data_IF_489038694191
#
_entry.id   IF_489038694191
#
_cell.length_a   1.000
_cell.length_b   1.000
_cell.length_c   1.000
_cell.angle_alpha   90.00
_cell.angle_beta   90.00
_cell.angle_gamma   90.00
#
_symmetry.space_group_name_H-M   'P 1'
#
loop_
_entity.id
_entity.type
_entity.pdbx_description
1 polymer ?
#
# COMPACT_ATOMS: atom_id res chain seq x y z
N UNK A 1 3.15 -8.23 25.73
CA UNK A 1 2.38 -7.63 24.04
C UNK A 1 1.61 -8.37 23.35
N UNK A 2 0.88 -8.21 23.21
CA UNK A 2 -0.26 -8.52 21.82
C UNK A 2 0.31 -9.61 21.29
N UNK A 3 -0.14 -10.89 21.03
CA UNK A 3 0.55 -11.49 20.08
C UNK A 3 0.40 -11.60 18.54
N UNK A 4 -0.54 -11.01 18.19
CA UNK A 4 -1.09 -10.74 16.91
C UNK A 4 -0.50 -9.48 16.41
N UNK A 5 -0.27 -8.37 17.09
CA UNK A 5 0.20 -7.04 16.64
C UNK A 5 1.98 -7.88 16.58
N UNK A 6 2.63 -8.26 17.35
CA UNK A 6 4.08 -8.81 17.38
C UNK A 6 4.37 -9.14 15.57
N UNK A 7 3.11 -10.34 15.53
CA UNK A 7 3.21 -11.13 14.65
C UNK A 7 3.27 -10.36 12.73
N UNK A 8 2.42 -9.70 12.95
CA UNK A 8 2.04 -8.52 11.59
C UNK A 8 3.05 -7.34 11.89
N UNK A 9 3.94 -6.75 12.57
CA UNK A 9 4.65 -5.99 12.75
C UNK A 9 6.20 -6.70 12.49
N UNK A 10 6.65 -8.29 12.51
CA UNK A 10 7.30 -8.69 12.07
C UNK A 10 6.92 -9.14 10.11
N UNK A 11 5.99 -9.34 10.28
CA UNK A 11 5.62 -9.54 8.58
C UNK A 11 5.80 -8.36 7.46
N UNK A 12 5.40 -7.32 8.32
CA UNK A 12 5.72 -5.88 7.55
C UNK A 12 7.28 -5.76 7.19
N UNK A 13 7.93 -6.02 8.61
CA UNK A 13 9.46 -5.95 8.77
C UNK A 13 9.82 -6.72 8.07
N UNK A 14 9.48 -7.98 7.44
CA UNK A 14 10.13 -8.92 6.61
C UNK A 14 9.97 -8.42 5.00
N UNK A 15 8.80 -7.47 4.35
CA UNK A 15 8.40 -7.12 3.85
C UNK A 15 8.85 -5.71 3.17
N UNK A 16 9.46 -5.44 4.46
CA UNK A 16 10.13 -3.80 4.34
C UNK A 16 11.36 -4.33 3.87
N UNK A 17 12.28 -5.30 4.31
CA UNK A 17 13.64 -5.88 3.83
C UNK A 17 13.38 -6.60 2.22
N UNK A 18 12.70 -6.86 2.19
CA UNK A 18 12.64 -7.63 0.86
C UNK A 18 12.37 -6.40 -0.09
N UNK A 19 12.22 -5.34 0.02
CA UNK A 19 12.12 -3.90 -1.26
C UNK A 19 13.26 -3.49 -0.67
N UNK A 20 13.74 -3.02 0.50
CA UNK A 20 15.17 -2.99 0.81
C UNK A 20 16.27 -3.60 -0.36
N UNK A 21 16.32 -5.02 0.25
CA UNK A 21 16.99 -5.66 -0.52
C UNK A 21 16.91 -5.60 -2.74
N UNK A 22 15.57 -5.52 -2.67
CA UNK A 22 15.41 -5.52 -4.17
C UNK A 22 16.04 -4.11 -4.48
N UNK A 23 16.30 -3.14 -3.87
CA UNK A 23 17.14 -1.88 -4.00
C UNK A 23 18.55 -2.10 -3.93
N UNK A 24 18.92 -2.62 -3.14
CA UNK A 24 20.16 -2.87 -3.17
C UNK A 24 21.37 -4.22 -4.10
N UNK A 25 19.74 -4.73 -4.28
CA UNK A 25 20.78 -5.39 -5.77
C UNK A 25 20.51 -4.87 -7.28
N UNK A 26 20.12 -3.54 -7.49
CA UNK A 26 19.69 -2.58 -8.41
C UNK A 26 19.29 -3.00 -9.47
N UNK A 27 17.99 -3.43 -9.23
CA UNK A 27 16.63 -4.11 -9.83
C UNK A 27 15.85 -2.98 -10.32
N UNK A 28 16.11 -2.06 -9.99
CA UNK A 28 14.77 -1.02 -10.64
C UNK A 28 15.93 0.13 -11.56
N UNK A 29 15.78 -0.88 -12.62
CA UNK A 29 16.94 -0.01 -13.68
C UNK A 29 15.97 0.17 -15.31
N UNK A 30 16.11 1.35 -15.76
CA UNK A 30 15.43 1.21 -17.45
C UNK A 30 15.87 -0.03 -17.88
N UNK A 31 15.20 -0.45 -18.75
CA UNK A 31 14.88 -1.43 -19.74
C UNK A 31 14.01 -2.76 -19.23
N UNK A 32 14.13 -2.90 -17.76
CA UNK A 32 13.01 -3.46 -17.58
C UNK A 32 11.98 -3.81 -17.54
N UNK A 33 10.68 -4.95 -17.37
CA UNK A 33 9.93 -4.82 -17.55
C UNK A 33 9.04 -5.05 -15.89
N UNK A 34 7.79 -4.54 -15.90
CA UNK A 34 7.23 -4.48 -14.89
C UNK A 34 6.46 -6.08 -14.39
N UNK A 35 6.81 -6.86 -15.21
CA UNK A 35 6.01 -8.09 -14.80
C UNK A 35 7.30 -9.02 -14.83
N UNK A 36 8.45 -8.27 -15.27
CA UNK A 36 9.86 -9.26 -14.82
C UNK A 36 10.32 -8.96 -13.52
N UNK A 37 10.36 -6.91 -12.88
CA UNK A 37 10.54 -6.99 -11.97
C UNK A 37 9.84 -7.22 -10.69
N UNK A 38 8.62 -8.00 -10.96
CA UNK A 38 7.52 -8.43 -10.05
C UNK A 38 7.87 -9.51 -9.83
N UNK A 39 8.13 -10.66 -10.91
CA UNK A 39 8.94 -11.84 -10.80
C UNK A 39 10.19 -11.81 -10.52
N UNK A 40 11.14 -10.98 -10.43
CA UNK A 40 12.31 -10.88 -9.75
C UNK A 40 11.71 -10.56 -7.93
N UNK A 41 10.98 -9.65 -7.45
CA UNK A 41 10.61 -9.36 -6.06
C UNK A 41 10.25 -10.96 -5.93
N UNK A 42 8.99 -11.56 -6.23
CA UNK A 42 8.44 -12.74 -5.98
C UNK A 42 9.68 -13.72 -6.24
N UNK A 43 10.37 -14.65 -6.58
CA UNK A 43 11.51 -15.19 -6.33
C UNK A 43 13.00 -14.61 -5.02
N UNK A 44 12.67 -13.30 -5.08
CA UNK A 44 13.82 -13.15 -3.88
C UNK A 44 12.48 -12.89 -2.31
N UNK A 45 11.61 -13.15 -2.51
CA UNK A 45 10.19 -13.43 -1.21
C UNK A 45 10.99 -14.68 -1.07
N UNK A 46 11.02 -16.02 -1.98
CA UNK A 46 11.18 -17.39 -1.72
C UNK A 46 12.54 -17.47 -1.32
N UNK A 47 13.71 -16.42 -1.64
CA UNK A 47 15.24 -16.93 -1.74
C UNK A 47 15.59 -16.40 0.34
N UNK A 48 14.85 -15.20 0.49
CA UNK A 48 14.78 -14.64 1.94
C UNK A 48 14.42 -15.40 2.32
N UNK A 49 12.59 -15.66 2.32
CA UNK A 49 12.06 -16.05 3.60
C UNK A 49 11.27 -17.22 2.92
N UNK A 50 11.19 -17.89 2.34
CA UNK A 50 10.96 -19.76 1.86
C UNK A 50 9.51 -18.72 1.68
N UNK A 51 8.36 -17.88 1.74
CA UNK A 51 7.32 -17.62 0.71
C UNK A 51 7.21 -17.13 -0.72
N UNK A 52 6.11 -18.37 -1.04
CA UNK A 52 5.70 -17.98 -2.62
C UNK A 52 4.13 -17.36 -2.15
N UNK A 53 3.69 -17.02 -1.51
CA UNK A 53 2.33 -17.11 -0.98
C UNK A 53 2.14 -15.62 -0.92
N UNK A 54 1.26 -15.08 -1.13
CA UNK A 54 0.74 -13.77 -1.69
C UNK A 54 -0.85 -13.47 -1.09
N UNK A 55 -1.61 -12.92 -0.78
CA UNK A 55 -2.79 -12.83 -0.06
C UNK A 55 -3.97 -11.93 -1.54
N UNK A 56 -2.55 -11.27 -2.27
CA UNK A 56 -3.69 -10.63 -3.79
C UNK A 56 -2.39 -10.52 -4.39
N UNK A 57 -2.89 -10.41 -5.82
CA UNK A 57 -1.79 -10.04 -6.55
C UNK A 57 -0.39 -8.80 -6.19
N UNK A 58 0.69 -9.30 -7.23
CA UNK A 58 1.99 -8.73 -7.09
C UNK A 58 1.75 -7.28 -8.02
N UNK A 59 1.73 -6.32 -7.72
CA UNK A 59 2.07 -4.95 -8.53
C UNK A 59 2.69 -4.49 -8.62
N UNK A 60 3.68 -4.06 -9.91
CA UNK A 60 4.75 -3.42 -10.18
C UNK A 60 4.15 -2.83 -11.25
N UNK A 61 3.80 -0.97 -10.67
CA UNK A 61 3.33 -0.09 -12.60
C UNK A 61 4.13 1.31 -12.81
N UNK A 62 4.61 1.58 -13.27
CA UNK A 62 5.39 2.76 -14.18
C UNK A 62 4.90 3.65 -15.03
N UNK A 63 5.24 5.04 -14.86
CA UNK A 63 4.39 5.94 -15.58
C UNK A 63 2.86 5.92 -15.71
N UNK A 64 2.36 5.90 -16.68
CA UNK A 64 1.21 6.22 -17.08
C UNK A 64 0.28 4.53 -16.41
N UNK A 65 0.70 3.66 -16.42
CA UNK A 65 0.62 2.81 -15.32
C UNK A 65 0.08 2.46 -13.58
N UNK A 66 1.01 3.68 -13.24
CA UNK A 66 0.43 4.37 -12.09
C UNK A 66 -0.64 5.20 -11.43
N UNK A 67 -1.54 5.37 -12.20
CA UNK A 67 -2.48 6.27 -11.90
C UNK A 67 -3.64 5.50 -12.05
N UNK A 68 -3.75 4.19 -12.25
CA UNK A 68 -4.61 2.75 -12.33
C UNK A 68 -5.05 2.22 -11.09
N UNK A 69 -5.90 2.21 -10.12
CA UNK A 69 -6.32 1.43 -9.21
C UNK A 69 -6.11 0.08 -9.03
N UNK A 70 -6.07 -0.94 -8.12
CA UNK A 70 -5.95 -1.98 -7.95
C UNK A 70 -6.95 -3.34 -9.23
N UNK A 71 -7.77 -2.68 -9.15
CA UNK A 71 -8.72 -3.72 -9.94
C UNK A 71 -8.17 -3.49 -11.16
N UNK A 72 -7.77 -2.70 -12.12
CA UNK A 72 -6.96 -2.82 -13.54
C UNK A 72 -6.15 -3.47 -13.45
N UNK A 73 -5.98 -4.04 -14.79
CA UNK A 73 -4.58 -4.87 -15.31
C UNK A 73 -4.05 -3.82 -16.31
N UNK A 74 -3.03 -3.09 -16.16
CA UNK A 74 -2.57 -2.60 -17.73
C UNK A 74 -1.69 -3.32 -18.25
N UNK A 75 -1.48 -3.34 -19.61
CA UNK A 75 -0.77 -3.84 -20.51
C UNK A 75 0.89 -3.56 -19.82
N UNK A 76 1.81 -5.02 -19.36
CA UNK A 76 2.63 -4.91 -19.42
C UNK A 76 4.03 -3.31 -19.85
N UNK A 77 4.85 -2.73 -19.04
CA UNK A 77 5.48 -1.71 -19.61
C UNK A 77 6.91 -1.88 -19.11
N UNK A 78 7.79 -1.55 -20.00
CA UNK A 78 9.24 -1.70 -19.77
C UNK A 78 9.77 -0.21 -18.80
N UNK A 79 10.36 0.19 -18.05
CA UNK A 79 10.56 1.06 -17.35
C UNK A 79 11.78 2.15 -18.42
N UNK A 80 11.70 3.19 -18.21
CA UNK A 80 12.44 4.25 -18.92
C UNK A 80 12.81 4.69 -17.77
N UNK A 81 14.26 5.56 -18.48
CA UNK A 81 15.60 6.11 -17.82
C UNK A 81 14.79 7.48 -17.19
N UNK A 82 13.48 7.92 -17.56
CA UNK A 82 13.00 9.10 -16.10
C UNK A 82 11.71 8.40 -15.97
N UNK A 83 11.26 7.49 -14.95
CA UNK A 83 9.87 6.90 -14.48
C UNK A 83 9.82 7.00 -13.51
N UNK A 84 8.72 6.93 -13.02
CA UNK A 84 8.06 6.93 -11.45
C UNK A 84 7.10 5.66 -11.13
N UNK A 85 7.79 4.64 -10.30
CA UNK A 85 6.94 3.55 -10.22
C UNK A 85 6.80 2.91 -8.62
N UNK A 86 5.71 2.62 -9.05
CA UNK A 86 5.42 2.10 -6.78
C UNK A 86 5.33 0.32 -7.60
N UNK A 87 5.32 -0.38 -6.18
CA UNK A 87 5.40 -1.74 -5.52
C UNK A 87 4.39 -1.90 -4.88
N UNK A 88 3.43 -2.67 -5.03
CA UNK A 88 1.96 -2.75 -3.91
C UNK A 88 2.27 -4.73 -3.71
N UNK A 89 2.75 -4.97 -2.75
CA UNK A 89 2.87 -6.39 -2.60
C UNK A 89 2.45 -7.20 -1.18
N UNK A 90 1.58 -7.70 -1.08
CA UNK A 90 1.25 -8.80 -0.06
C UNK A 90 1.45 -10.23 0.17
N UNK A 91 3.22 -10.25 0.17
CA UNK A 91 3.18 -11.48 0.99
C UNK A 91 2.91 -12.02 2.05
N UNK A 92 2.81 -13.40 2.25
CA UNK A 92 2.03 -14.26 3.64
C UNK A 92 3.28 -14.48 4.10
N UNK A 93 3.49 -14.25 5.43
CA UNK A 93 5.35 -14.94 5.74
C UNK A 93 4.43 -15.62 7.15
N UNK A 94 4.47 -17.14 7.17
CA UNK A 94 4.38 -18.10 8.06
C UNK A 94 2.72 -18.47 7.77
N UNK A 95 2.05 -17.43 8.37
CA UNK A 95 0.11 -17.14 8.33
C UNK A 95 0.14 -15.70 8.65
N UNK A 96 1.32 -14.89 8.87
CA UNK A 96 0.86 -13.39 8.99
C UNK A 96 0.92 -12.71 7.24
N UNK A 97 -0.41 -11.73 7.17
CA UNK A 97 -0.07 -11.53 5.48
C UNK A 97 0.42 -10.03 6.04
N UNK A 98 1.36 -9.53 5.36
CA UNK A 98 1.92 -8.03 5.17
C UNK A 98 1.49 -7.50 3.65
N UNK A 99 1.11 -5.82 4.31
CA UNK A 99 1.01 -5.39 2.83
C UNK A 99 1.62 -4.33 2.75
N UNK A 100 2.73 -4.10 1.83
CA UNK A 100 3.52 -2.75 1.66
C UNK A 100 3.55 -2.48 0.47
N UNK A 101 3.03 -0.94 0.01
CA UNK A 101 3.25 0.12 -1.05
C UNK A 101 4.42 1.10 -1.22
N UNK A 102 5.39 1.08 -2.02
CA UNK A 102 6.52 2.05 -1.80
C UNK A 102 6.75 2.39 -3.40
N UNK A 103 6.91 4.06 -3.18
CA UNK A 103 7.47 4.20 -4.71
C UNK A 103 8.01 4.71 -5.00
N UNK A 104 9.23 4.43 -5.83
CA UNK A 104 10.25 4.88 -6.91
C UNK A 104 10.08 5.76 -7.75
N UNK A 105 11.37 6.51 -8.05
CA UNK A 105 11.57 7.38 -8.98
C UNK A 105 12.87 7.28 -9.59
N UNK A 106 13.19 6.87 -10.91
CA UNK A 106 14.17 6.99 -12.03
C UNK A 106 14.61 8.58 -11.95
N UNK A 107 16.13 8.55 -12.61
CA UNK A 107 15.99 9.83 -13.28
C UNK A 107 15.89 11.59 -12.27
N UNK A 108 15.70 12.68 -12.37
CA UNK A 108 15.67 13.29 -11.44
C UNK A 108 14.53 14.53 -11.54
N UNK A 109 13.37 14.22 -12.16
CA UNK A 109 12.18 14.72 -12.63
C UNK A 109 11.66 15.44 -10.72
N UNK A 110 11.51 16.90 -10.60
CA UNK A 110 11.20 16.92 -9.80
C UNK A 110 10.08 17.11 -9.09
N UNK A 111 9.01 16.57 -9.89
CA UNK A 111 7.43 16.70 -9.91
C UNK A 111 7.32 14.82 -9.15
N UNK A 112 8.39 14.44 -9.90
CA UNK A 112 7.94 12.79 -9.27
C UNK A 112 8.12 12.78 -7.87
N UNK A 113 9.82 13.52 -7.94
CA UNK A 113 10.46 12.96 -6.33
C UNK A 113 9.40 13.88 -5.11
N UNK A 114 9.13 14.95 -5.69
CA UNK A 114 7.94 15.61 -4.90
C UNK A 114 6.86 14.58 -4.31
N UNK A 115 6.25 13.81 -5.57
CA UNK A 115 4.80 13.00 -5.55
C UNK A 115 5.08 12.13 -5.00
N UNK A 116 6.46 11.39 -5.10
CA UNK A 116 6.97 10.03 -3.81
C UNK A 116 6.73 10.81 -2.71
N UNK A 117 7.64 11.99 -2.39
CA UNK A 117 7.80 12.01 -1.23
C UNK A 117 6.15 13.18 -0.02
N UNK A 118 5.31 13.18 -1.14
CA UNK A 118 4.14 13.38 -0.59
C UNK A 118 3.25 12.66 0.30
N UNK A 119 3.33 11.38 -1.29
CA UNK A 119 2.23 9.97 -0.54
C UNK A 119 3.39 9.12 1.02
N UNK A 120 4.30 9.77 1.11
CA UNK A 120 4.74 8.77 1.99
C UNK A 120 4.74 10.08 3.49
N UNK A 121 4.95 10.99 3.25
CA UNK A 121 4.56 12.45 4.40
C UNK A 121 3.06 12.06 5.02
N UNK A 122 2.23 11.93 3.58
CA UNK A 122 0.83 11.66 3.89
C UNK A 122 0.19 10.69 4.41
N UNK A 123 1.08 9.71 4.22
CA UNK A 123 0.57 8.47 5.31
C UNK A 123 0.86 8.48 6.31
N UNK A 124 2.07 9.71 6.72
CA UNK A 124 2.56 9.50 8.23
C UNK A 124 1.57 10.31 9.03
N UNK A 125 0.92 11.71 8.26
CA UNK A 125 -0.05 12.68 8.55
C UNK A 125 -1.42 11.77 9.12
N UNK A 126 -1.26 10.93 7.71
CA UNK A 126 -3.15 10.28 8.07
C UNK A 126 -3.03 9.44 9.22
N UNK A 127 -1.82 8.67 9.82
CA UNK A 127 -1.27 7.91 11.11
C UNK A 127 -1.73 8.54 12.22
N UNK A 128 -0.64 9.51 11.96
CA UNK A 128 -1.42 10.63 13.51
C UNK A 128 -2.70 11.66 13.70
N UNK A 129 -3.40 11.75 12.65
CA UNK A 129 -4.58 12.00 12.22
C UNK A 129 -5.58 10.61 13.24
N UNK A 130 -5.64 9.39 12.64
CA UNK A 130 -6.13 8.49 13.22
C UNK A 130 -5.85 8.02 14.28
N UNK A 131 -4.25 8.36 15.26
CA UNK A 131 -3.95 8.05 16.44
C UNK A 131 -4.30 8.98 17.52
N UNK A 132 -4.89 10.17 16.87
CA UNK A 132 -5.05 11.48 17.66
C UNK A 132 -6.95 11.27 17.80
N UNK A 133 -7.33 10.22 17.61
CA UNK A 133 -9.29 9.84 17.72
C UNK A 133 -8.93 8.93 18.69
N UNK A 134 -10.30 9.05 19.51
CA UNK A 134 -10.63 8.35 20.22
C UNK A 134 -11.48 7.27 19.59
N UNK A 135 -12.03 7.57 18.82
CA UNK A 135 -12.76 6.94 17.44
C UNK A 135 -12.83 7.48 16.34
N UNK A 136 -12.82 6.56 15.08
CA UNK A 136 -12.74 7.48 14.02
C UNK A 136 -13.47 6.34 12.62
N UNK A 137 -14.34 6.72 11.64
CA UNK A 137 -15.23 6.03 11.17
C UNK A 137 -13.61 5.98 9.67
N UNK A 138 -14.35 4.84 8.65
CA UNK A 138 -13.86 4.75 7.39
C UNK A 138 -13.58 5.97 6.36
N UNK A 139 -15.23 6.78 6.85
CA UNK A 139 -15.36 7.98 6.05
C UNK A 139 -14.85 9.07 6.28
N UNK A 140 -14.76 9.45 7.69
CA UNK A 140 -13.68 10.58 8.29
C UNK A 140 -12.34 10.40 7.73
N UNK A 141 -11.88 9.10 8.00
CA UNK A 141 -10.29 9.18 7.51
C UNK A 141 -10.19 9.34 5.91
N UNK A 142 -11.15 8.18 5.20
CA UNK A 142 -10.82 8.54 3.89
C UNK A 142 -10.92 9.95 3.56
N UNK A 143 -11.72 10.40 3.66
CA UNK A 143 -12.15 12.44 3.36
C UNK A 143 -11.32 12.70 3.89
N UNK A 144 -10.26 12.63 5.11
CA UNK A 144 -9.14 13.70 5.68
C UNK A 144 -8.09 12.93 4.55
N UNK A 145 -7.76 12.05 3.81
CA UNK A 145 -6.71 11.72 3.02
C UNK A 145 -6.80 12.46 1.56
N UNK A 146 -8.46 12.40 0.96
CA UNK A 146 -8.63 13.24 0.12
C UNK A 146 -8.37 14.50 0.00
N UNK A 147 -8.59 15.24 1.00
CA UNK A 147 -8.20 16.70 1.79
C UNK A 147 -6.79 16.68 1.43
N UNK A 148 -5.81 16.13 1.96
CA UNK A 148 -4.75 15.99 2.37
C UNK A 148 -3.66 16.05 0.33
N UNK A 149 -4.60 14.93 -0.33
CA UNK A 149 -4.03 14.86 -1.78
C UNK A 149 -4.32 16.59 -2.32
N UNK A 150 -5.82 17.12 -2.30
CA UNK A 150 -5.76 18.61 -2.73
C UNK A 150 -5.09 19.35 -2.46
N UNK A 151 -4.62 19.71 -0.92
CA UNK A 151 -3.76 20.44 -0.01
C UNK A 151 -2.34 21.05 -0.70
N UNK A 152 -2.04 19.29 -1.52
CA UNK A 152 -0.56 19.59 -2.17
C UNK A 152 -0.69 19.34 -3.93
N UNK A 153 -1.96 19.69 -4.21
CA UNK A 153 -2.80 19.80 -5.28
C UNK A 153 -2.58 18.35 -6.77
N UNK A 154 -2.74 16.92 -5.68
CA UNK A 154 -2.92 16.18 -5.96
C UNK A 154 -4.43 15.24 -6.08
N UNK A 155 -4.49 14.42 -7.29
CA UNK A 155 -5.82 13.71 -6.92
C UNK A 155 -5.93 12.44 -6.19
N UNK A 156 -6.88 12.12 -5.70
CA UNK A 156 -6.63 10.60 -4.73
C UNK A 156 -7.36 9.66 -5.93
N UNK A 157 -6.49 8.59 -6.33
CA UNK A 157 -6.50 7.94 -7.25
C UNK A 157 -7.29 6.17 -7.14
N UNK A 158 -7.92 6.14 -5.76
CA UNK A 158 -8.65 4.91 -5.45
C UNK A 158 -10.10 5.26 -4.97
N UNK A 159 -11.18 4.28 -5.17
CA UNK A 159 -12.46 4.71 -3.94
C UNK A 159 -12.24 4.41 -2.65
N UNK A 160 -10.88 4.01 -2.14
CA UNK A 160 -11.02 3.63 -0.88
C UNK A 160 -9.33 3.91 -0.24
N UNK A 161 -9.09 4.14 0.76
CA UNK A 161 -7.98 4.27 1.36
C UNK A 161 -7.38 3.50 2.52
N UNK A 162 -7.67 2.31 2.43
CA UNK A 162 -7.00 1.02 2.90
C UNK A 162 -8.14 -0.03 3.34
N UNK A 163 -7.99 -1.06 4.17
CA UNK A 163 -8.45 -2.12 4.71
C UNK A 163 -7.67 -2.94 5.42
N UNK A 164 -8.74 -4.09 6.22
CA UNK A 164 -8.42 -4.95 6.87
C UNK A 164 -7.46 -6.17 6.35
N UNK A 165 -6.34 -6.05 7.68
CA UNK A 165 -5.29 -6.97 7.64
C UNK A 165 -5.47 -7.84 8.80
N UNK A 166 -4.52 -9.08 9.17
CA UNK A 166 -4.29 -10.07 9.89
C UNK A 166 -3.86 -11.00 9.49
N UNK A 167 -4.44 -12.64 10.43
CA UNK A 167 -3.67 -13.87 9.78
C UNK A 167 -4.44 -14.41 8.75
N UNK A 168 -3.53 -15.10 7.89
CA UNK A 168 -4.03 -15.23 6.26
C UNK A 168 -5.07 -16.32 6.43
N UNK A 169 -6.31 -16.61 5.84
CA UNK A 169 -7.09 -15.45 5.04
C UNK A 169 -7.45 -14.67 6.65
N UNK A 170 -7.25 -12.77 6.49
CA UNK A 170 -7.99 -12.30 7.30
C UNK A 170 -9.68 -12.35 7.42
N UNK A 171 -10.15 -12.17 8.86
CA UNK A 171 -11.86 -11.97 8.73
C UNK A 171 -12.04 -10.93 8.34
N UNK A 172 -12.84 -11.11 7.53
CA UNK A 172 -14.29 -9.89 7.28
C UNK A 172 -15.10 -9.80 7.83
N UNK A 173 -15.43 -8.43 7.76
CA UNK A 173 -16.78 -8.16 8.66
C UNK A 173 -17.74 -8.83 7.72
N UNK A 174 -18.79 -9.29 8.37
CA UNK A 174 -20.08 -9.85 7.59
C UNK A 174 -21.14 -8.96 7.69
N UNK A 175 -21.58 -9.05 6.45
CA UNK A 175 -22.83 -7.74 6.20
C UNK A 175 -22.13 -7.33 4.71
N UNK A 176 -22.36 -5.65 4.95
CA UNK A 176 -21.84 -4.88 3.40
C UNK A 176 -20.32 -5.28 3.66
N UNK A 177 -19.81 -5.26 2.41
CA UNK A 177 -18.27 -5.51 1.67
C UNK A 177 -17.44 -3.94 2.23
N UNK A 178 -18.44 -2.91 2.13
CA UNK A 178 -17.82 -1.52 2.73
C UNK A 178 -17.29 -1.16 3.41
N UNK A 179 -17.90 -2.30 3.97
CA UNK A 179 -17.18 -2.24 5.91
C UNK A 179 -15.69 -2.87 6.19
N UNK A 180 -15.29 -3.62 4.95
CA UNK A 180 -13.80 -4.11 5.13
C UNK A 180 -12.74 -2.89 4.22
N UNK A 181 -13.04 -1.68 4.40
CA UNK A 181 -12.66 -0.46 3.53
C UNK A 181 -12.53 0.53 4.11
N UNK A 182 -11.28 1.41 4.58
CA UNK A 182 -11.41 2.84 4.55
C UNK A 182 -12.39 3.23 3.39
N UNK A 183 -13.73 3.68 3.69
CA UNK A 183 -14.36 4.18 2.35
C UNK A 183 -15.23 5.20 2.81
N UNK A 184 -15.69 6.03 2.05
CA UNK A 184 -16.13 7.00 2.19
C UNK A 184 -18.13 7.27 2.35
N UNK A 185 -18.46 5.84 2.00
CA UNK A 185 -19.70 5.09 3.03
C UNK A 185 -19.38 4.27 3.79
N UNK A 186 -18.04 3.80 4.25
CA UNK A 186 -18.08 3.22 5.78
C UNK A 186 -18.10 4.18 7.00
N UNK A 187 -18.90 4.28 7.60
CA UNK A 187 -19.96 5.01 8.81
C UNK A 187 -19.34 4.15 10.00
N UNK A 188 -18.85 2.73 10.08
CA UNK A 188 -18.70 2.56 11.35
C UNK A 188 -17.47 2.49 11.76
N UNK A 189 -17.26 2.64 12.80
CA UNK A 189 -15.89 3.00 13.79
C UNK A 189 -15.05 1.75 13.29
N UNK A 190 -14.01 1.98 13.47
CA UNK A 190 -12.55 1.54 12.66
C UNK A 190 -12.27 0.54 13.73
N UNK A 191 -12.26 1.07 14.81
CA UNK A 191 -12.15 0.64 16.15
C UNK A 191 -12.87 -0.95 16.62
N UNK A 192 -14.26 -0.97 15.81
CA UNK A 192 -15.12 -2.23 16.62
C UNK A 192 -14.63 -3.17 16.30
N UNK A 193 -14.90 -3.86 17.47
CA UNK A 193 -14.51 -5.52 17.39
C UNK A 193 -14.81 -6.58 16.77
N UNK A 194 -14.10 -7.40 16.69
CA UNK A 194 -14.21 -8.59 15.80
C UNK A 194 -15.37 -9.56 16.77
N UNK A 195 -16.19 -10.57 16.07
CA UNK A 195 -16.78 -11.16 16.84
C UNK A 195 -16.24 -11.88 17.54
N UNK A 196 -14.73 -12.16 18.06
CA UNK A 196 -14.40 -13.28 19.38
C UNK A 196 -14.13 -11.59 20.13
N UNK A 197 -14.17 -10.66 20.30
CA UNK A 197 -13.85 -9.10 21.10
C UNK A 197 -12.49 -8.35 20.74
N UNK A 198 -11.66 -8.76 19.58
CA UNK A 198 -10.48 -8.85 19.41
C UNK A 198 -10.46 -7.21 18.82
N UNK A 199 -9.78 -6.69 19.10
CA UNK A 199 -9.61 -5.26 17.64
C UNK A 199 -8.95 -5.56 16.58
N UNK A 200 -9.15 -5.15 15.52
CA UNK A 200 -9.49 -5.19 14.22
C UNK A 200 -8.05 -4.01 13.93
N UNK A 201 -7.36 -4.51 13.17
CA UNK A 201 -5.95 -3.89 12.34
C UNK A 201 -6.45 -3.63 10.87
N UNK A 202 -5.87 -2.39 10.50
CA UNK A 202 -5.93 -2.26 9.18
C UNK A 202 -4.77 -0.98 8.66
N UNK A 203 -4.79 -1.43 7.41
CA UNK A 203 -3.85 -1.08 6.13
C UNK A 203 -4.27 0.53 5.88
N UNK A 204 -3.32 1.23 5.65
CA UNK A 204 -3.71 2.89 5.54
C UNK A 204 -2.61 2.92 3.83
N UNK A 205 -3.25 3.19 2.82
CA UNK A 205 -3.13 2.97 1.34
C UNK A 205 -3.48 4.37 0.68
N UNK A 206 -1.86 5.13 0.41
CA UNK A 206 -1.98 6.30 -0.26
C UNK A 206 -1.73 6.38 -1.73
N UNK A 207 -2.98 6.85 -2.42
CA UNK A 207 -2.28 6.61 -3.82
C UNK A 207 -2.81 7.71 -4.35
N UNK A 208 -1.94 8.79 -4.61
CA UNK A 208 -1.89 10.32 -5.35
C UNK A 208 -1.56 10.14 -6.59
N UNK A 209 -2.77 10.62 -7.79
CA UNK A 209 -2.34 10.95 -8.82
C UNK A 209 -2.51 12.50 -9.90
N UNK A 210 -1.30 12.75 -10.84
CA UNK A 210 -2.01 13.82 -11.56
C UNK A 210 -1.88 13.20 -12.97
N UNK A 211 -3.36 13.46 -13.60
CA UNK A 211 -3.44 13.08 -14.51
C UNK A 211 -2.97 13.64 -15.99
N UNK A 212 -2.64 15.23 -15.85
CA UNK A 212 -2.08 15.83 -16.79
C UNK A 212 -0.84 15.67 -16.88
N UNK A 213 -0.05 14.91 -16.05
CA UNK A 213 1.18 14.56 -16.14
C UNK A 213 1.75 12.95 -16.23
N UNK A 214 0.33 11.89 -16.34
CA UNK A 214 0.32 10.78 -16.39
C UNK A 214 0.97 10.19 -15.25
N UNK A 215 1.15 10.25 -13.82
CA UNK A 215 1.88 9.99 -12.68
C UNK A 215 1.03 9.69 -11.99
N UNK A 216 1.24 8.98 -11.09
CA UNK A 216 0.93 8.20 -9.64
C UNK A 216 1.80 7.57 -8.68
N UNK A 217 1.68 8.16 -7.52
CA UNK A 217 2.80 7.79 -6.49
C UNK A 217 1.81 6.75 -5.69
N UNK A 218 2.25 5.84 -4.80
CA UNK A 218 1.44 5.13 -3.89
C UNK A 218 2.91 4.79 -2.57
N UNK A 219 1.99 4.49 -1.09
CA UNK A 219 2.44 4.66 -0.02
C UNK A 219 1.29 3.79 0.60
N UNK A 220 2.41 2.38 1.24
CA UNK A 220 1.26 1.57 1.88
C UNK A 220 2.15 0.95 3.32
N UNK A 221 1.41 0.94 4.22
CA UNK A 221 1.56 -0.03 5.47
C UNK A 221 0.57 -0.08 6.59
N UNK A 222 0.79 -0.84 7.03
CA UNK A 222 -0.03 -1.01 8.55
C UNK A 222 0.14 0.28 9.23
N UNK A 223 -1.33 0.52 10.00
CA UNK A 223 -2.11 1.99 10.24
C UNK A 223 -2.18 1.53 11.95
N UNK A 224 -2.51 0.63 12.51
CA UNK A 224 -2.58 0.28 13.78
C UNK A 224 -1.77 -0.16 14.85
N UNK A 225 -0.57 0.33 14.35
CA UNK A 225 0.93 0.26 15.43
C UNK A 225 1.85 1.30 15.32
#
# INVERSE_FOLDING_TARGET
MNTIKSKLLEAEAKACDLFKETVKRNWIVPGISEDDLSKKIHGLAFEMFETKTHWHKRIVRSGKNTLLPYSKNPPNRILSEDDILFFDFGPVFEQWEADLGRTYVLGADPKKIQLKKDVEECWHIGKKFFDSKDSITGAELYSYICKLAEDRSWSFGNEHCGHLIGKFPHERIQGEKILNYIHPENHAPMNAPDKNGNARDWILEIHFIDTKQKIGGFFEQVLTF
#
